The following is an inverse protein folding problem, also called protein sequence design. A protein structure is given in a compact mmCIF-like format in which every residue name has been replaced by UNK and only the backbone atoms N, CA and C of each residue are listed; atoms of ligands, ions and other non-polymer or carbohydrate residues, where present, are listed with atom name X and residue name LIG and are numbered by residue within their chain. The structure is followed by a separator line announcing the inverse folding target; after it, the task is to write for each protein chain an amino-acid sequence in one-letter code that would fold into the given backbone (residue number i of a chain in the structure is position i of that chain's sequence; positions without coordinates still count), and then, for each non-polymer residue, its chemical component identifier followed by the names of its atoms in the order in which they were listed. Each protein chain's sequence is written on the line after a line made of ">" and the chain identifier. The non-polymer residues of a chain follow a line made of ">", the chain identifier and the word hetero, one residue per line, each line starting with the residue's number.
data_IF_373843294816
#
_entry.id   IF_373843294816
#
_cell.length_a   1.000
_cell.length_b   1.000
_cell.length_c   1.000
_cell.angle_alpha   90.00
_cell.angle_beta   90.00
_cell.angle_gamma   90.00
#
_symmetry.space_group_name_H-M   'P 1'
#
loop_
_entity.id
_entity.type
_entity.pdbx_description
1 polymer ?
#
# COMPACT_ATOMS: atom_id res chain seq x y z
N UNK A 1 12.43 3.15 4.56
CA UNK A 1 11.90 1.76 4.08
C UNK A 1 10.56 2.20 3.44
N UNK A 2 9.88 1.96 2.13
CA UNK A 2 8.77 2.07 1.66
C UNK A 2 7.56 1.03 1.52
N UNK A 3 6.48 0.99 2.04
CA UNK A 3 5.41 0.05 2.01
C UNK A 3 4.45 0.49 0.90
N UNK A 4 4.60 -0.49 -0.38
CA UNK A 4 3.76 -0.70 -0.74
C UNK A 4 2.05 -1.37 -0.71
N UNK A 5 1.18 -0.67 -1.32
CA UNK A 5 0.13 -1.54 -0.72
C UNK A 5 -0.72 -1.57 -2.26
N UNK A 6 -1.01 -2.96 -2.46
CA UNK A 6 -2.30 -3.21 -3.70
C UNK A 6 -3.65 -3.14 -3.08
N UNK A 7 -4.17 -2.24 -3.04
CA UNK A 7 -5.75 -2.34 -2.40
C UNK A 7 -6.36 -3.00 -3.14
N UNK A 8 -7.36 -4.08 -2.26
CA UNK A 8 -7.80 -5.00 -2.10
C UNK A 8 -8.62 -5.67 -0.64
N UNK A 9 -9.99 -6.56 -0.94
CA UNK A 9 -10.16 -7.05 0.21
C UNK A 9 -9.92 -8.43 0.22
N UNK A 10 -10.04 -9.08 -0.81
CA UNK A 10 -9.98 -10.66 -1.30
C UNK A 10 -8.54 -11.03 -1.00
N UNK A 11 -7.76 -9.68 -1.36
CA UNK A 11 -6.13 -9.96 -1.58
C UNK A 11 -5.69 -8.62 -1.15
N UNK A 12 -5.30 -8.12 -0.07
CA UNK A 12 -4.70 -6.80 0.49
C UNK A 12 -3.47 -7.20 0.38
N UNK A 13 -2.43 -6.77 -0.73
CA UNK A 13 -0.72 -7.36 -0.69
C UNK A 13 -0.35 -6.14 -0.46
N UNK A 14 0.49 -6.22 0.64
CA UNK A 14 1.62 -5.02 1.37
C UNK A 14 3.35 -5.54 1.03
N UNK A 15 4.27 -4.71 0.94
CA UNK A 15 5.66 -5.34 0.54
C UNK A 15 5.95 -3.92 1.02
N UNK A 16 7.07 -4.60 1.93
CA UNK A 16 8.24 -3.27 2.62
C UNK A 16 9.40 -3.46 1.79
N UNK A 17 10.01 -2.65 1.57
CA UNK A 17 11.46 -2.70 0.60
C UNK A 17 12.15 -1.87 1.15
N UNK A 18 13.25 -2.31 1.78
CA UNK A 18 14.56 -1.15 2.07
C UNK A 18 15.33 -0.58 0.94
N UNK A 19 14.90 0.54 0.82
CA UNK A 19 16.08 1.37 -0.43
C UNK A 19 17.18 1.74 -0.68
N UNK A 20 17.75 1.05 0.53
CA UNK A 20 19.26 1.48 1.06
C UNK A 20 19.81 -0.28 0.21
N UNK A 21 19.12 -1.31 0.79
CA UNK A 21 19.47 -2.75 -0.10
C UNK A 21 19.02 -3.05 -1.33
N UNK A 22 18.05 -2.37 -1.55
CA UNK A 22 17.00 -2.80 -2.48
C UNK A 22 16.51 -4.47 -2.38
N UNK A 23 16.41 -4.90 -1.22
CA UNK A 23 15.85 -5.81 -1.08
C UNK A 23 14.10 -5.87 -0.20
N UNK A 24 13.43 -6.74 -0.34
CA UNK A 24 12.27 -6.97 0.32
C UNK A 24 12.59 -7.60 1.25
N UNK A 25 11.86 -7.07 2.65
CA UNK A 25 12.19 -7.08 4.12
C UNK A 25 11.06 -7.90 4.41
N UNK A 26 10.00 -7.64 4.10
CA UNK A 26 8.43 -8.52 4.80
C UNK A 26 7.46 -7.96 3.74
N UNK A 27 6.71 -9.18 3.63
CA UNK A 27 5.74 -8.92 2.51
C UNK A 27 4.26 -9.57 3.35
N UNK A 28 3.04 -9.75 2.76
CA UNK A 28 2.31 -10.16 3.06
C UNK A 28 0.79 -9.91 1.85
N UNK A 29 0.07 -10.90 1.66
CA UNK A 29 -1.27 -11.19 0.92
C UNK A 29 -1.95 -11.77 1.43
N UNK A 30 -3.23 -10.84 1.92
CA UNK A 30 -4.17 -12.11 2.74
C UNK A 30 -5.39 -10.90 2.66
N UNK A 31 -6.49 -12.02 2.57
CA UNK A 31 -7.79 -11.36 3.02
C UNK A 31 -8.65 -10.65 3.86
N UNK A 32 -8.96 -9.80 3.87
CA UNK A 32 -9.91 -8.93 5.11
C UNK A 32 -10.90 -9.67 5.40
N UNK A 33 -11.03 -10.18 7.01
CA UNK A 33 -12.19 -11.12 7.18
C UNK A 33 -13.66 -10.37 6.85
N UNK A 34 -14.44 -10.78 6.50
CA UNK A 34 -15.44 -9.88 5.81
C UNK A 34 -16.74 -9.64 6.33
N UNK A 35 -16.79 -10.61 7.95
CA UNK A 35 -17.93 -10.72 8.90
C UNK A 35 -17.69 -9.72 9.90
N UNK A 36 -16.71 -8.75 10.72
CA UNK A 36 -16.90 -7.94 11.55
C UNK A 36 -18.57 -7.19 11.87
N UNK A 37 -18.78 -7.73 13.02
CA UNK A 37 -20.21 -6.91 13.43
C UNK A 37 -20.41 -5.61 13.04
N UNK A 38 -19.60 -4.75 12.99
CA UNK A 38 -19.27 -3.53 12.94
C UNK A 38 -18.58 -2.99 11.88
N UNK A 39 -18.45 -3.37 10.55
CA UNK A 39 -18.45 -3.20 9.30
C UNK A 39 -17.46 -3.80 8.43
N UNK A 40 -16.75 -3.84 7.75
CA UNK A 40 -15.62 -3.63 7.11
C UNK A 40 -14.08 -3.10 7.41
N UNK A 41 -14.68 -1.58 7.95
CA UNK A 41 -13.47 -0.53 8.74
C UNK A 41 -12.65 -1.02 9.80
N UNK A 42 -13.95 -1.85 10.44
CA UNK A 42 -13.51 -2.31 11.48
C UNK A 42 -12.51 -3.43 11.09
N UNK A 43 -12.91 -4.35 10.24
CA UNK A 43 -11.82 -5.08 10.02
C UNK A 43 -11.02 -5.11 9.48
N UNK A 44 -10.77 -4.02 8.64
CA UNK A 44 -9.75 -3.36 8.00
C UNK A 44 -8.62 -3.18 9.29
N UNK A 45 -8.74 -2.52 9.89
CA UNK A 45 -8.55 -1.42 11.21
C UNK A 45 -7.88 -3.07 11.91
N UNK A 46 -8.25 -4.08 11.96
CA UNK A 46 -8.07 -5.14 13.49
C UNK A 46 -7.12 -5.90 12.33
N UNK A 47 -7.41 -5.69 11.03
CA UNK A 47 -6.52 -6.67 10.18
C UNK A 47 -4.83 -6.27 10.20
N UNK A 48 -5.02 -4.68 9.72
CA UNK A 48 -3.80 -3.69 9.96
C UNK A 48 -2.74 -3.70 11.15
N UNK A 49 -3.76 -3.57 12.23
CA UNK A 49 -3.08 -3.58 13.49
C UNK A 49 -2.47 -4.97 14.12
N UNK A 50 -2.74 -5.78 13.52
CA UNK A 50 -2.30 -7.36 13.53
C UNK A 50 -0.81 -7.33 12.65
N UNK A 51 -0.72 -6.40 12.46
CA UNK A 51 0.75 -6.32 11.27
C UNK A 51 1.43 -5.13 11.87
N UNK A 52 2.14 -4.92 13.43
CA UNK A 52 2.73 -4.10 13.36
C UNK A 52 3.86 -3.55 12.49
N UNK A 53 4.43 -4.59 11.58
CA UNK A 53 5.58 -4.06 10.83
C UNK A 53 5.19 -3.18 9.84
N UNK A 54 4.38 -2.70 9.47
CA UNK A 54 3.54 -1.76 8.43
C UNK A 54 3.79 -0.37 8.92
N UNK A 55 4.10 -0.39 10.14
CA UNK A 55 4.28 0.67 10.72
C UNK A 55 6.12 1.43 10.29
N UNK A 56 6.53 0.40 10.35
CA UNK A 56 8.04 0.72 10.34
C UNK A 56 8.34 1.98 8.93
N UNK A 57 7.56 1.93 7.84
CA UNK A 57 7.83 2.53 6.70
C UNK A 57 7.99 3.74 7.24
N UNK A 58 9.20 4.69 6.02
CA UNK A 58 9.31 6.24 6.40
C UNK A 58 7.90 6.53 5.25
N UNK A 59 7.73 5.90 4.20
CA UNK A 59 6.97 6.10 3.17
C UNK A 59 6.24 5.10 2.64
N UNK A 60 4.94 5.48 2.92
CA UNK A 60 3.70 4.25 2.63
C UNK A 60 2.95 4.86 0.93
N UNK A 61 3.17 3.63 -0.14
CA UNK A 61 2.38 4.35 -1.35
C UNK A 61 1.20 3.12 -1.54
N UNK A 62 -0.08 4.30 -1.94
CA UNK A 62 -1.21 3.39 -1.88
C UNK A 62 -1.57 3.35 -3.54
N UNK A 63 -2.10 2.38 -3.80
CA UNK A 63 -2.74 2.64 -5.71
C UNK A 63 -3.87 2.84 -5.52
N UNK A 64 -3.56 4.03 -6.33
CA UNK A 64 -5.33 5.19 -6.60
C UNK A 64 -5.88 3.79 -7.20
N UNK A 65 -7.16 3.93 -7.15
CA UNK A 65 -8.55 3.02 -7.25
C UNK A 65 -9.12 3.57 -8.23
N UNK A 66 -10.09 3.13 -9.32
CA UNK A 66 -10.63 3.98 -10.71
C UNK A 66 -12.46 4.45 -9.35
N UNK A 67 -12.16 5.98 -9.79
CA UNK A 67 -13.67 6.40 -9.52
C UNK A 67 -15.08 5.41 -9.72
N UNK A 68 -15.12 4.67 -10.38
CA UNK A 68 -16.42 3.84 -10.30
C UNK A 68 -16.47 2.41 -10.23
N UNK A 69 -15.05 2.18 -9.12
CA UNK A 69 -15.20 1.20 -7.96
C UNK A 69 -15.30 2.21 -6.56
N UNK A 70 -16.75 2.15 -6.54
CA UNK A 70 -16.48 3.21 -5.26
C UNK A 70 -16.30 2.22 -4.11
N UNK A 71 -16.80 0.78 -3.75
CA UNK A 71 -16.04 0.24 -2.59
C UNK A 71 -14.40 -0.22 -2.17
N UNK A 72 -13.93 -0.10 -3.62
CA UNK A 72 -12.41 0.03 -3.56
C UNK A 72 -11.92 1.59 -3.36
N UNK A 73 -12.42 2.42 -3.80
CA UNK A 73 -12.28 4.14 -3.17
C UNK A 73 -12.06 4.02 -2.04
N UNK A 74 -13.63 3.46 -1.42
CA UNK A 74 -13.87 3.87 0.23
C UNK A 74 -12.19 3.29 1.02
N UNK A 75 -12.14 1.94 0.78
CA UNK A 75 -11.08 1.04 1.13
C UNK A 75 -9.60 1.79 1.17
N UNK A 76 -9.09 2.64 -0.30
CA UNK A 76 -8.38 3.37 -0.40
C UNK A 76 -8.02 4.66 0.31
N UNK A 77 -9.24 5.10 0.91
CA UNK A 77 -9.23 6.33 1.65
C UNK A 77 -8.76 5.83 3.06
N UNK A 78 -9.36 5.20 3.15
CA UNK A 78 -9.78 4.40 4.63
C UNK A 78 -7.88 4.20 4.64
N UNK A 79 -7.27 3.33 4.02
CA UNK A 79 -5.33 2.80 4.12
C UNK A 79 -4.94 4.28 4.16
N UNK A 80 -5.56 5.35 3.34
CA UNK A 80 -4.81 6.50 3.65
C UNK A 80 -4.94 7.06 5.28
N UNK A 81 -5.74 6.93 5.78
CA UNK A 81 -6.06 7.61 6.46
C UNK A 81 -5.74 6.81 7.55
N UNK A 82 -5.69 5.72 7.75
CA UNK A 82 -5.22 4.86 8.95
C UNK A 82 -3.45 5.66 9.01
N UNK A 83 -3.45 4.80 7.76
CA UNK A 83 -1.30 5.53 7.93
C UNK A 83 -1.56 6.79 8.37
N UNK A 84 -1.85 7.74 8.21
CA UNK A 84 -1.76 9.48 8.57
C UNK A 84 -1.94 9.07 9.81
N UNK A 85 -2.89 8.36 10.53
CA UNK A 85 -3.23 8.59 12.20
C UNK A 85 -1.88 7.50 12.25
N UNK A 86 -1.80 6.48 12.41
CA UNK A 86 -0.92 5.64 13.18
C UNK A 86 0.50 5.75 12.65
N UNK A 87 0.71 6.31 11.95
CA UNK A 87 2.29 6.58 11.20
C UNK A 87 2.45 8.04 10.71
N UNK A 88 2.20 9.14 11.56
CA UNK A 88 2.55 10.52 11.56
C UNK A 88 3.53 10.96 10.49
N UNK A 89 4.78 10.39 11.04
CA UNK A 89 5.94 10.68 10.35
C UNK A 89 5.96 9.99 8.78
N UNK A 90 5.36 8.88 8.63
CA UNK A 90 5.50 8.42 7.55
C UNK A 90 5.05 9.81 6.28
N UNK A 91 5.40 9.84 5.12
CA UNK A 91 4.54 9.77 3.83
C UNK A 91 4.17 9.31 3.37
N UNK A 92 2.55 9.33 3.36
CA UNK A 92 1.56 8.51 2.43
C UNK A 92 1.10 9.14 1.11
N UNK A 93 1.11 8.28 0.31
CA UNK A 93 1.18 8.87 -0.72
C UNK A 93 0.18 7.58 -1.58
N UNK A 94 -0.96 8.65 -2.22
CA UNK A 94 -1.89 8.07 -3.26
C UNK A 94 -1.40 8.10 -4.51
N UNK A 95 -1.02 7.06 -5.60
CA UNK A 95 -0.28 7.54 -6.45
C UNK A 95 -1.41 6.75 -7.89
N UNK A 96 -1.42 7.24 -8.69
CA UNK A 96 -2.31 6.64 -10.07
C UNK A 96 -1.23 5.69 -10.74
N UNK A 97 -1.96 4.48 -11.12
CA UNK A 97 -1.15 3.62 -12.34
C UNK A 97 -0.64 4.00 -13.49
N UNK A 98 -1.63 5.04 -14.14
CA UNK A 98 -1.30 5.75 -15.47
C UNK A 98 0.38 6.37 -15.28
N UNK A 99 0.59 6.52 -14.00
CA UNK A 99 2.25 7.91 -14.14
C UNK A 99 2.94 6.48 -13.77
N UNK A 100 2.77 5.21 -13.86
CA UNK A 100 4.07 4.54 -13.99
C UNK A 100 5.18 4.18 -14.77
N UNK A 101 5.00 5.25 -16.21
CA UNK A 101 4.89 5.11 -17.61
C UNK A 101 6.73 5.91 -17.23
N UNK A 102 7.06 5.69 -18.19
CA UNK A 102 8.56 6.26 -18.47
C UNK A 102 8.36 8.18 -18.96
N UNK A 103 7.18 8.21 -19.37
CA UNK A 103 6.74 9.96 -19.40
C UNK A 103 6.49 10.79 -17.91
N UNK A 104 7.53 10.05 -16.88
CA UNK A 104 7.47 10.84 -15.38
C UNK A 104 8.53 11.54 -15.82
N UNK A 105 8.85 12.83 -15.46
CA UNK A 105 9.42 13.97 -15.97
C UNK A 105 10.82 13.92 -14.60
N UNK A 106 11.77 12.97 -14.49
CA UNK A 106 13.01 13.28 -13.33
C UNK A 106 13.39 11.73 -13.21
N UNK A 107 14.59 11.32 -13.21
CA UNK A 107 15.28 10.40 -12.79
C UNK A 107 14.74 9.92 -11.40
N UNK A 108 14.68 10.45 -10.36
CA UNK A 108 14.13 10.37 -8.92
C UNK A 108 12.78 9.33 -9.07
N UNK A 109 11.99 9.89 -9.91
CA UNK A 109 10.68 9.44 -10.04
C UNK A 109 10.84 8.38 -10.81
N UNK A 110 11.30 8.02 -11.89
CA UNK A 110 11.46 7.13 -12.55
C UNK A 110 11.59 5.79 -12.04
N UNK A 111 13.46 6.05 -11.32
CA UNK A 111 13.60 5.26 -9.87
C UNK A 111 12.52 4.37 -9.36
N UNK A 112 11.86 5.36 -8.63
CA UNK A 112 10.74 5.20 -7.48
C UNK A 112 9.32 4.25 -8.04
N UNK A 113 8.96 4.37 -9.23
CA UNK A 113 7.77 3.60 -10.17
C UNK A 113 8.75 2.20 -10.04
N UNK A 114 10.03 2.56 -10.76
CA UNK A 114 10.66 1.12 -11.14
C UNK A 114 10.90 0.23 -9.67
N UNK A 115 11.13 0.72 -8.48
CA UNK A 115 11.79 0.14 -7.52
C UNK A 115 9.80 -0.24 -6.89
N UNK A 116 8.95 0.26 -7.29
CA UNK A 116 7.48 0.13 -7.05
C UNK A 116 7.09 -0.89 -7.49
N UNK A 117 7.23 -1.00 -8.89
CA UNK A 117 6.98 -1.84 -9.57
C UNK A 117 7.64 -3.89 -9.39
N UNK A 118 9.02 -3.28 -9.28
CA UNK A 118 9.92 -4.31 -8.76
C UNK A 118 9.34 -5.56 -7.27
N UNK A 119 8.99 -4.20 -6.63
CA UNK A 119 8.11 -4.99 -5.07
C UNK A 119 7.16 -5.18 -4.85
N UNK A 120 6.09 -5.40 -6.22
CA UNK A 120 4.97 -5.87 -6.34
C UNK A 120 4.96 -7.04 -7.06
N UNK A 121 5.81 -7.17 -7.59
CA UNK A 121 6.10 -8.34 -8.91
C UNK A 121 6.73 -9.70 -7.69
N UNK A 122 7.66 -9.32 -7.06
CA UNK A 122 8.47 -10.03 -5.95
C UNK A 122 7.42 -10.37 -4.84
N UNK A 123 6.51 -9.58 -4.23
CA UNK A 123 5.65 -10.02 -3.47
C UNK A 123 4.27 -11.25 -4.03
N UNK A 124 4.25 -11.03 -5.55
CA UNK A 124 3.53 -11.88 -6.06
C UNK A 124 4.09 -13.26 -6.51
N UNK A 125 5.37 -13.23 -6.54
CA UNK A 125 5.70 -14.57 -6.37
C UNK A 125 6.37 -15.40 -5.42
#
# INVERSE_FOLDING_TARGET
>A
MILSIDVGIRNLAMCMLDETSNLIVQWDVSGVPPEHKDGLFVSLRDHLDDKPWILEADTVLIEKQPDKNRKMKMVEHFLHTYFVIRNPKAETIIYDARFKIPDFAGPGKAMYTKRKKASIERCQQ
#
